data_IF_952260052274
#
_entry.id   IF_952260052274
#
_cell.length_a   1.000
_cell.length_b   1.000
_cell.length_c   1.000
_cell.angle_alpha   90.00
_cell.angle_beta   90.00
_cell.angle_gamma   90.00
#
_symmetry.space_group_name_H-M   'P 1'
#
loop_
_entity.id
_entity.type
_entity.pdbx_description
1 polymer ?
#
# COMPACT_ATOMS: atom_id res chain seq x y z
N UNK A 1 -24.54 29.66 -20.14
CA UNK A 1 -24.13 28.32 -21.37
C UNK A 1 -23.93 27.19 -20.58
N UNK A 2 -25.31 26.44 -20.71
CA UNK A 2 -25.29 25.21 -19.98
C UNK A 2 -23.99 24.13 -19.76
N UNK A 3 -23.54 24.21 -19.18
CA UNK A 3 -22.03 23.19 -18.81
C UNK A 3 -22.83 21.84 -18.86
N UNK A 4 -22.68 21.48 -20.04
CA UNK A 4 -22.90 19.47 -19.70
C UNK A 4 -21.90 18.62 -19.48
N UNK A 5 -22.41 18.54 -17.77
CA UNK A 5 -20.76 17.63 -17.22
C UNK A 5 -20.91 16.29 -18.20
N UNK A 6 -19.92 15.64 -18.43
CA UNK A 6 -19.51 14.28 -19.24
C UNK A 6 -18.77 13.65 -18.09
N UNK A 7 -19.22 12.53 -17.98
CA UNK A 7 -18.38 11.57 -17.10
C UNK A 7 -18.06 10.60 -18.09
N UNK A 8 -16.34 10.44 -18.04
CA UNK A 8 -15.29 9.81 -18.44
C UNK A 8 -15.63 8.14 -17.58
N UNK A 9 -15.97 7.04 -17.59
CA UNK A 9 -16.44 5.48 -17.18
C UNK A 9 -15.38 4.75 -16.76
N UNK A 10 -14.08 4.87 -18.20
CA UNK A 10 -12.87 4.09 -17.87
C UNK A 10 -12.14 4.70 -16.96
N UNK A 11 -11.11 4.25 -16.60
CA UNK A 11 -9.54 4.46 -15.92
C UNK A 11 -9.20 4.72 -16.67
N UNK A 12 -8.95 4.19 -18.17
CA UNK A 12 -7.77 4.88 -18.85
C UNK A 12 -8.33 6.27 -19.94
N UNK A 13 -9.45 7.05 -18.89
CA UNK A 13 -10.16 8.14 -19.54
C UNK A 13 -8.76 9.12 -20.40
N UNK A 14 -7.27 9.21 -20.06
CA UNK A 14 -6.34 10.52 -20.27
C UNK A 14 -6.09 9.82 -21.60
N UNK A 15 -6.28 8.78 -22.33
CA UNK A 15 -6.15 8.33 -24.12
C UNK A 15 -6.95 8.95 -24.56
N UNK A 16 -8.35 9.15 -24.07
CA UNK A 16 -9.50 9.71 -24.96
C UNK A 16 -9.31 11.66 -24.76
N UNK A 17 -8.25 11.67 -23.74
CA UNK A 17 -8.18 13.39 -24.33
C UNK A 17 -7.60 13.86 -26.01
N UNK A 18 -8.50 15.02 -26.04
CA UNK A 18 -7.72 15.44 -27.47
C UNK A 18 -6.57 16.17 -27.07
N UNK A 19 -5.68 16.04 -27.78
CA UNK A 19 -4.70 16.65 -28.16
C UNK A 19 -4.28 17.84 -29.09
N UNK A 20 -5.32 18.55 -29.73
CA UNK A 20 -5.02 19.57 -30.85
C UNK A 20 -4.88 20.24 -30.03
N UNK A 21 -4.48 21.54 -30.68
CA UNK A 21 -3.51 22.69 -30.32
C UNK A 21 -4.30 23.56 -29.29
N UNK A 22 -5.86 23.68 -29.68
CA UNK A 22 -6.79 24.33 -29.12
C UNK A 22 -7.04 23.80 -27.78
N UNK A 23 -6.86 22.45 -27.90
CA UNK A 23 -7.44 21.52 -26.39
C UNK A 23 -5.86 21.88 -25.54
N UNK A 24 -4.50 21.61 -26.06
CA UNK A 24 -3.51 22.02 -25.14
C UNK A 24 -3.56 22.91 -24.76
N UNK A 25 -3.83 24.82 -25.54
CA UNK A 25 -3.96 25.56 -24.79
C UNK A 25 -4.55 25.81 -23.81
N UNK A 26 -5.72 25.02 -23.89
CA UNK A 26 -7.15 25.07 -22.96
C UNK A 26 -6.41 24.23 -21.85
N UNK A 27 -6.10 23.11 -21.97
CA UNK A 27 -5.41 22.51 -20.57
C UNK A 27 -4.24 23.44 -20.19
N UNK A 28 -3.64 24.10 -21.09
CA UNK A 28 -1.94 24.64 -19.94
C UNK A 28 -2.74 26.03 -19.33
N UNK A 29 -3.94 26.72 -19.84
CA UNK A 29 -4.73 27.95 -19.60
C UNK A 29 -5.10 27.51 -18.31
N UNK A 30 -5.67 25.91 -17.75
CA UNK A 30 -6.18 25.58 -16.66
C UNK A 30 -5.45 24.99 -15.71
N UNK A 31 -4.26 25.30 -16.11
CA UNK A 31 -2.94 24.45 -15.26
C UNK A 31 -2.78 23.11 -15.12
N UNK A 32 -3.50 22.40 -16.03
CA UNK A 32 -4.02 21.12 -15.89
C UNK A 32 -3.26 20.17 -17.65
N UNK A 33 -2.22 21.00 -17.99
CA UNK A 33 -1.19 20.18 -19.19
C UNK A 33 -0.86 18.51 -18.77
N UNK A 34 -0.69 18.63 -17.54
CA UNK A 34 0.01 17.18 -17.03
C UNK A 34 -0.97 16.22 -17.47
N UNK A 35 -2.29 16.06 -17.89
CA UNK A 35 -3.38 15.27 -17.21
C UNK A 35 -3.09 14.70 -19.29
N UNK A 36 -2.76 15.52 -19.82
CA UNK A 36 -2.00 14.83 -21.44
C UNK A 36 -0.74 13.92 -21.40
N UNK A 37 -0.10 13.94 -20.37
CA UNK A 37 1.08 13.41 -19.92
C UNK A 37 0.73 11.88 -19.28
N UNK A 38 0.44 10.99 -20.09
CA UNK A 38 0.94 9.42 -19.56
C UNK A 38 1.82 8.90 -18.67
N UNK A 39 2.75 9.64 -18.67
CA UNK A 39 3.69 9.25 -17.93
C UNK A 39 3.74 10.09 -16.65
N UNK A 40 2.98 11.18 -16.50
CA UNK A 40 2.62 11.33 -14.92
C UNK A 40 1.85 10.96 -14.27
N UNK A 41 1.28 9.31 -14.41
CA UNK A 41 0.54 8.95 -13.64
C UNK A 41 0.96 8.25 -12.66
N UNK A 42 0.40 8.19 -11.29
CA UNK A 42 0.62 7.51 -10.40
C UNK A 42 1.58 5.70 -10.86
N UNK A 43 0.42 5.37 -11.78
CA UNK A 43 0.46 4.13 -12.38
C UNK A 43 1.69 3.65 -13.31
N UNK A 44 2.05 4.83 -14.44
CA UNK A 44 3.79 4.53 -14.84
C UNK A 44 4.56 4.82 -13.99
N UNK A 45 4.92 5.77 -12.84
CA UNK A 45 5.89 5.86 -11.72
C UNK A 45 5.92 4.33 -10.92
N UNK A 46 4.83 3.89 -10.68
CA UNK A 46 4.90 2.67 -9.86
C UNK A 46 5.47 1.70 -10.99
N UNK A 47 5.20 1.51 -12.50
CA UNK A 47 5.39 0.34 -13.10
C UNK A 47 7.09 0.69 -13.98
N UNK A 48 7.31 2.27 -13.63
CA UNK A 48 8.89 2.61 -13.76
C UNK A 48 9.93 1.82 -12.61
N UNK A 49 8.92 1.92 -11.67
CA UNK A 49 9.89 2.00 -10.32
C UNK A 49 9.58 0.27 -9.90
N UNK A 50 8.81 -0.22 -10.38
CA UNK A 50 8.80 -1.87 -10.20
C UNK A 50 9.89 -2.73 -10.36
N UNK A 51 11.14 -2.28 -11.35
CA UNK A 51 12.66 -2.90 -10.98
C UNK A 51 12.96 -2.57 -10.10
N UNK A 52 13.03 -1.37 -9.43
CA UNK A 52 13.23 -1.13 -7.82
C UNK A 52 12.63 -1.36 -6.81
N UNK A 53 11.52 -2.13 -7.03
CA UNK A 53 10.79 -2.66 -5.82
C UNK A 53 11.15 -4.44 -6.25
N UNK A 54 11.26 -4.59 -7.27
CA UNK A 54 12.33 -6.20 -7.81
C UNK A 54 13.22 -6.47 -7.34
N UNK A 55 14.26 -5.74 -7.23
CA UNK A 55 15.69 -5.28 -6.91
C UNK A 55 16.07 -5.50 -5.80
N UNK A 56 14.79 -5.30 -5.17
CA UNK A 56 15.39 -5.62 -3.27
C UNK A 56 15.38 -7.26 -3.37
N UNK A 57 16.80 -7.49 -2.66
CA UNK A 57 16.64 -9.37 -2.80
C UNK A 57 14.99 -10.10 -1.71
N UNK A 58 15.18 -11.22 -2.27
CA UNK A 58 13.98 -12.16 -2.34
C UNK A 58 13.57 -12.63 -0.69
N UNK A 59 13.34 -11.76 -0.19
CA UNK A 59 12.96 -11.92 0.77
C UNK A 59 11.69 -11.74 0.74
N UNK A 60 10.88 -11.34 -0.34
CA UNK A 60 9.13 -10.92 0.11
C UNK A 60 8.50 -12.07 -0.86
N UNK A 61 8.68 -13.28 -1.22
CA UNK A 61 7.80 -14.02 -2.20
C UNK A 61 6.41 -13.80 -1.55
N UNK A 62 6.73 -14.20 0.31
CA UNK A 62 5.21 -14.42 1.26
C UNK A 62 4.77 -12.78 1.30
N UNK A 63 5.35 -11.55 1.15
CA UNK A 63 4.84 -10.62 1.40
C UNK A 63 4.08 -10.56 0.70
N UNK A 64 4.52 -10.65 -0.55
CA UNK A 64 3.91 -10.28 -2.39
C UNK A 64 2.66 -10.96 -2.80
N UNK A 65 2.84 -12.46 -2.65
CA UNK A 65 1.87 -13.27 -2.35
C UNK A 65 0.47 -12.94 -1.54
N UNK A 66 0.80 -12.36 -0.08
CA UNK A 66 0.03 -12.07 0.91
C UNK A 66 -0.97 -10.51 0.19
N UNK A 67 0.29 -9.76 -0.30
CA UNK A 67 -0.24 -8.14 -0.76
C UNK A 67 -1.39 -8.74 -1.99
N UNK A 68 -0.55 -9.49 -2.93
CA UNK A 68 -1.38 -9.66 -4.42
C UNK A 68 -2.58 -10.36 -4.12
N UNK A 69 -3.08 -10.98 -3.21
CA UNK A 69 -4.27 -12.05 -2.19
C UNK A 69 -5.06 -10.80 -1.74
N UNK A 70 -5.07 -10.28 -1.24
CA UNK A 70 -5.64 -9.19 0.01
C UNK A 70 -6.29 -8.28 -1.50
N UNK A 71 -4.99 -7.25 -2.03
CA UNK A 71 -5.43 -6.61 -3.05
C UNK A 71 -6.36 -7.10 -4.26
N UNK A 72 -6.36 -8.41 -4.64
CA UNK A 72 -7.53 -8.97 -5.22
C UNK A 72 -9.33 -8.86 -4.27
N UNK A 73 -9.12 -9.33 -3.32
CA UNK A 73 -10.31 -9.16 -2.47
C UNK A 73 -10.69 -7.70 -1.93
N UNK A 74 -9.93 -6.77 -1.61
CA UNK A 74 -9.95 -5.67 -0.94
C UNK A 74 -9.17 -4.85 -1.10
N UNK A 75 -9.17 -2.98 -1.23
CA UNK A 75 -8.65 -2.16 -1.71
C UNK A 75 -7.31 -2.40 -1.30
N UNK A 76 -6.45 -1.21 -2.26
CA UNK A 76 -5.39 -1.36 -1.77
C UNK A 76 -4.89 -0.99 -0.52
N UNK A 77 -5.46 0.08 0.53
CA UNK A 77 -5.35 0.88 1.55
C UNK A 77 -5.55 -0.12 2.50
N UNK A 78 -6.24 -1.36 2.68
CA UNK A 78 -6.80 -2.21 3.40
C UNK A 78 -5.30 -3.42 2.99
N UNK A 79 -4.63 -4.22 1.82
CA UNK A 79 -3.75 -4.40 1.79
C UNK A 79 -2.42 -4.09 2.16
N UNK A 80 -2.19 -2.11 2.22
CA UNK A 80 -0.88 -1.78 2.72
C UNK A 80 -1.12 -1.88 4.65
N UNK A 81 -2.15 -2.01 4.94
CA UNK A 81 -2.73 -2.11 6.10
C UNK A 81 -2.15 -3.67 6.71
N UNK A 82 -2.86 -4.66 6.19
CA UNK A 82 -2.72 -5.93 6.42
C UNK A 82 -0.86 -6.04 6.22
N UNK A 83 -0.03 -5.78 5.39
CA UNK A 83 1.10 -5.74 5.19
C UNK A 83 2.04 -5.05 6.11
N UNK A 84 1.39 -4.47 6.44
CA UNK A 84 2.22 -3.47 8.08
C UNK A 84 1.87 -4.19 9.06
N UNK A 85 0.67 -4.82 9.21
CA UNK A 85 0.63 -5.58 10.36
C UNK A 85 1.27 -6.75 10.36
N UNK A 86 1.36 -7.52 9.34
CA UNK A 86 2.43 -8.72 8.94
C UNK A 86 3.31 -8.56 9.65
N UNK A 87 4.02 -7.43 9.19
CA UNK A 87 5.98 -6.82 9.28
C UNK A 87 6.25 -6.66 10.32
N UNK A 88 4.88 -5.81 11.19
CA UNK A 88 4.85 -5.66 12.96
C UNK A 88 4.89 -6.73 13.60
N UNK A 89 4.19 -7.77 13.45
CA UNK A 89 3.94 -8.98 13.95
C UNK A 89 5.16 -9.71 13.71
N UNK A 90 5.89 -10.03 12.86
CA UNK A 90 7.33 -10.76 12.51
C UNK A 90 8.17 -10.14 13.37
N UNK A 91 8.64 -8.71 13.11
CA UNK A 91 9.30 -8.33 14.33
C UNK A 91 9.15 -8.85 15.56
N UNK A 92 7.76 -8.32 16.11
CA UNK A 92 7.90 -8.84 17.84
C UNK A 92 7.95 -10.06 18.09
N UNK A 93 7.53 -10.83 16.86
CA UNK A 93 7.95 -12.94 17.54
C UNK A 93 9.12 -12.96 17.32
N UNK A 94 10.03 -12.18 16.16
CA UNK A 94 11.04 -12.75 16.49
C UNK A 94 12.25 -11.92 17.75
N UNK A 95 11.42 -10.76 18.13
CA UNK A 95 12.60 -10.16 19.38
C UNK A 95 11.88 -11.04 20.53
N UNK A 96 10.79 -11.17 20.60
CA UNK A 96 10.25 -12.36 22.05
C UNK A 96 10.92 -13.74 21.79
N UNK A 97 11.60 -14.18 20.43
CA UNK A 97 11.99 -15.43 20.18
C UNK A 97 13.59 -15.16 20.79
N UNK A 98 14.12 -13.97 20.35
CA UNK A 98 15.64 -13.76 20.57
C UNK A 98 15.70 -13.47 22.46
N UNK A 99 14.60 -12.90 22.88
CA UNK A 99 14.84 -12.87 23.96
C UNK A 99 14.57 -14.53 25.36
N UNK A 100 14.69 -14.88 24.94
CA UNK A 100 13.81 -16.17 25.58
C UNK A 100 14.49 -16.90 25.05
N UNK A 101 15.47 -17.03 24.30
CA UNK A 101 16.88 -17.74 23.81
C UNK A 101 18.26 -17.24 24.46
N UNK A 102 18.18 -15.89 24.56
CA UNK A 102 19.15 -15.28 25.51
C UNK A 102 19.00 -15.69 26.84
N UNK A 103 17.86 -16.29 27.09
CA UNK A 103 17.49 -15.91 28.72
C UNK A 103 17.85 -17.82 28.79
N UNK A 104 18.08 -18.88 27.98
CA UNK A 104 17.95 -19.82 27.70
C UNK A 104 17.17 -20.82 28.43
N UNK A 105 15.91 -19.80 28.09
CA UNK A 105 14.11 -20.40 28.55
C UNK A 105 13.49 -20.74 27.15
N UNK A 106 12.78 -22.36 27.64
CA UNK A 106 12.02 -23.15 27.25
C UNK A 106 10.85 -22.15 27.01
N UNK A 107 10.24 -22.12 25.63
CA UNK A 107 9.21 -21.63 25.94
C UNK A 107 7.82 -22.10 25.85
N UNK A 108 7.09 -21.65 26.89
CA UNK A 108 6.16 -22.48 27.31
C UNK A 108 4.51 -22.13 26.67
N UNK A 109 3.61 -22.65 26.79
CA UNK A 109 2.12 -22.25 26.44
C UNK A 109 2.02 -21.24 26.20
N UNK A 110 2.14 -20.46 28.14
CA UNK A 110 1.75 -19.45 29.10
C UNK A 110 2.66 -18.06 28.18
N UNK A 111 3.72 -18.16 28.04
CA UNK A 111 4.72 -17.66 27.56
C UNK A 111 4.27 -16.53 25.50
N UNK A 112 3.52 -17.75 25.03
CA UNK A 112 2.79 -17.65 24.13
C UNK A 112 1.13 -17.01 24.03
N UNK A 113 1.01 -17.57 25.13
CA UNK A 113 -0.66 -16.62 25.49
C UNK A 113 -0.47 -14.96 25.69
N UNK A 114 0.76 -15.02 26.55
CA UNK A 114 1.56 -13.20 27.20
C UNK A 114 1.45 -13.07 25.57
N UNK A 115 2.27 -13.55 24.96
CA UNK A 115 2.97 -12.67 23.72
C UNK A 115 1.50 -12.02 22.95
N UNK A 116 0.70 -13.05 22.45
CA UNK A 116 -0.28 -12.44 21.81
C UNK A 116 -1.81 -11.37 22.45
N UNK A 117 -1.63 -11.69 24.18
CA UNK A 117 -2.24 -11.02 24.46
C UNK A 117 -1.34 -9.52 24.81
N UNK A 118 -0.06 -9.10 24.72
CA UNK A 118 0.46 -8.27 24.27
C UNK A 118 -0.02 -7.58 23.07
N UNK A 119 -0.03 -8.31 21.72
CA UNK A 119 -0.10 -7.98 20.64
C UNK A 119 -1.61 -6.81 20.40
N UNK A 120 -2.31 -7.86 21.31
CA UNK A 120 -3.37 -7.40 21.43
C UNK A 120 -3.90 -5.93 21.70
N UNK A 121 -3.15 -5.70 22.91
CA UNK A 121 -3.10 -4.60 23.56
C UNK A 121 -2.55 -3.87 23.38
N UNK A 122 -1.81 -3.88 22.42
CA UNK A 122 -0.73 -2.91 21.79
C UNK A 122 -1.58 -2.09 20.36
N UNK A 123 -2.53 -3.23 20.13
CA UNK A 123 -3.06 -2.30 18.86
C UNK A 123 -4.52 -1.43 19.65
N UNK A 124 -5.24 -1.96 20.68
CA UNK A 124 -6.36 -1.51 21.32
C UNK A 124 -5.64 0.17 21.36
N UNK A 125 -4.43 0.55 21.97
CA UNK A 125 -4.23 1.92 22.11
C UNK A 125 -3.79 2.62 20.82
N UNK A 126 -3.63 1.83 20.07
CA UNK A 126 -3.91 2.80 18.58
C UNK A 126 -5.21 3.21 18.25
N UNK A 127 -5.99 2.41 18.36
CA UNK A 127 -7.22 2.88 18.40
C UNK A 127 -8.11 3.81 19.22
N UNK A 128 -7.94 3.57 20.49
CA UNK A 128 -8.37 4.38 21.24
C UNK A 128 -7.95 6.36 21.10
N UNK A 129 -6.85 6.49 20.45
CA UNK A 129 -5.77 7.71 20.25
C UNK A 129 -6.45 8.82 19.27
N UNK A 130 -7.02 8.26 18.55
CA UNK A 130 -7.84 8.90 17.39
C UNK A 130 -9.53 9.77 17.91
N UNK A 131 -9.37 9.94 19.04
CA UNK A 131 -10.14 10.61 19.31
C UNK A 131 -10.46 12.36 19.65
#
# INVERSE_FOLDING_TARGET
MDAKTLIIKDCNWRAELCKCQKCINMYEDANCAFLTEHEDTLQFYIAQNEHAVRSKPAEKPIERELYDYVAEKQSHDVALMVLSGFEQMKSQLNAFMLEKAKENQVIKKEDVENFFEGLRAAKRRRMDGDD
#
